data_IF_907488417784
#
_entry.id   IF_907488417784
#
_cell.length_a   1.000
_cell.length_b   1.000
_cell.length_c   1.000
_cell.angle_alpha   90.00
_cell.angle_beta   90.00
_cell.angle_gamma   90.00
#
_symmetry.space_group_name_H-M   'P 1'
#
loop_
_entity.id
_entity.type
_entity.pdbx_description
1 polymer ?
#
# COMPACT_ATOMS: atom_id res chain seq x y z
N UNK A 1 9.02 -40.45 -48.73
CA UNK A 1 8.42 -39.70 -48.70
C UNK A 1 9.05 -38.84 -46.88
N UNK A 2 9.45 -37.20 -47.26
CA UNK A 2 9.77 -36.57 -46.04
C UNK A 2 8.97 -36.01 -44.96
N UNK A 3 8.34 -37.08 -43.80
CA UNK A 3 7.45 -36.33 -42.96
C UNK A 3 8.11 -35.42 -42.49
N UNK A 4 7.97 -34.11 -42.89
CA UNK A 4 8.05 -32.47 -41.99
C UNK A 4 7.48 -32.42 -40.74
N UNK A 5 8.75 -33.09 -39.80
CA UNK A 5 8.38 -32.40 -38.53
C UNK A 5 8.68 -31.09 -37.93
N UNK A 6 7.34 -30.44 -38.26
CA UNK A 6 6.45 -29.21 -37.30
C UNK A 6 6.72 -29.31 -36.12
N UNK A 7 8.36 -28.93 -35.56
CA UNK A 7 8.10 -28.69 -33.80
C UNK A 7 7.50 -26.93 -34.05
N UNK A 8 6.45 -27.07 -33.08
CA UNK A 8 5.63 -26.60 -32.67
C UNK A 8 6.33 -26.12 -31.46
N UNK A 9 7.28 -24.75 -31.31
CA UNK A 9 8.03 -24.50 -30.21
C UNK A 9 6.52 -23.50 -29.77
N UNK A 10 6.05 -24.43 -28.47
CA UNK A 10 5.02 -23.20 -28.18
C UNK A 10 5.56 -22.40 -26.62
N UNK A 11 6.23 -21.18 -27.21
CA UNK A 11 6.54 -20.35 -26.41
C UNK A 11 5.57 -20.14 -25.50
N UNK A 12 5.88 -20.57 -23.89
CA UNK A 12 4.81 -20.38 -22.93
C UNK A 12 5.49 -18.68 -22.41
N UNK A 13 4.43 -18.36 -22.72
CA UNK A 13 5.09 -16.90 -22.53
C UNK A 13 4.45 -16.56 -20.36
N UNK A 14 5.44 -16.64 -20.12
CA UNK A 14 5.35 -16.69 -18.46
C UNK A 14 5.15 -15.28 -18.37
N UNK A 15 3.63 -15.27 -18.21
CA UNK A 15 3.17 -13.60 -17.82
C UNK A 15 3.37 -13.98 -15.81
N UNK A 16 4.56 -13.21 -15.74
CA UNK A 16 4.99 -13.21 -14.36
C UNK A 16 4.45 -12.32 -13.91
N UNK A 17 3.09 -12.39 -13.36
CA UNK A 17 2.11 -11.76 -12.42
C UNK A 17 3.43 -11.57 -11.10
N UNK A 18 3.65 -10.31 -11.32
CA UNK A 18 4.20 -9.96 -10.39
C UNK A 18 3.33 -9.27 -9.59
N UNK A 19 2.51 -10.24 -8.52
CA UNK A 19 1.84 -10.11 -7.98
C UNK A 19 2.89 -8.55 -7.06
N UNK A 20 1.90 -7.24 -7.30
CA UNK A 20 2.59 -6.39 -7.00
C UNK A 20 3.36 -6.32 -5.83
N UNK A 21 4.89 -6.58 -6.14
CA UNK A 21 5.66 -6.90 -5.13
C UNK A 21 5.26 -5.59 -4.00
N UNK A 22 5.12 -5.67 -2.97
CA UNK A 22 5.23 -4.70 -2.26
C UNK A 22 5.98 -3.59 -2.95
N UNK A 23 6.03 -2.90 -3.73
CA UNK A 23 6.74 -1.79 -3.76
C UNK A 23 7.05 -0.97 -2.57
N UNK A 24 8.52 -1.49 -2.02
CA UNK A 24 9.14 -0.63 -1.06
C UNK A 24 8.76 0.64 -0.69
N UNK A 25 7.92 0.74 -0.52
CA UNK A 25 7.21 2.74 -0.70
C UNK A 25 8.35 3.57 0.51
N UNK A 26 8.78 4.49 -0.36
CA UNK A 26 9.25 5.89 0.67
C UNK A 26 8.99 6.06 1.65
N UNK A 27 8.91 6.01 2.79
CA UNK A 27 8.53 6.90 4.05
C UNK A 27 8.27 8.25 4.11
N UNK A 28 9.60 8.44 3.65
CA UNK A 28 10.02 10.09 3.53
C UNK A 28 8.69 10.70 2.75
N UNK A 29 8.78 10.11 1.54
CA UNK A 29 7.47 10.30 0.69
C UNK A 29 6.49 10.21 1.62
N UNK A 30 5.73 9.26 1.82
CA UNK A 30 4.80 8.70 2.55
C UNK A 30 4.24 9.59 3.84
N UNK A 31 5.44 10.13 4.62
CA UNK A 31 5.47 11.35 5.45
C UNK A 31 4.50 12.70 4.62
N UNK A 32 5.06 13.11 3.80
CA UNK A 32 4.50 14.10 3.27
C UNK A 32 3.06 14.13 2.41
N UNK A 33 2.99 12.62 2.21
CA UNK A 33 1.77 12.63 1.75
C UNK A 33 0.47 12.61 2.92
N UNK A 34 0.93 11.95 3.58
CA UNK A 34 -0.18 11.87 5.04
C UNK A 34 -0.39 12.91 5.68
N UNK A 35 0.54 13.30 6.05
CA UNK A 35 0.34 15.32 6.46
C UNK A 35 -0.39 15.94 5.80
N UNK A 36 -0.28 16.14 4.18
CA UNK A 36 -1.05 16.79 3.12
C UNK A 36 -2.23 16.43 3.46
N UNK A 37 -2.51 14.92 3.26
CA UNK A 37 -4.11 14.81 3.29
C UNK A 37 -5.08 14.02 3.82
N UNK A 38 -4.48 13.18 5.43
CA UNK A 38 -4.37 12.88 6.58
C UNK A 38 -5.26 13.22 7.75
N UNK A 39 -4.18 14.06 8.06
CA UNK A 39 -3.80 15.11 9.54
C UNK A 39 -4.78 15.70 9.71
N UNK A 40 -5.34 16.29 8.87
CA UNK A 40 -6.56 17.08 9.72
C UNK A 40 -7.91 16.54 9.90
N UNK A 41 -8.21 15.60 9.56
CA UNK A 41 -9.13 14.59 9.74
C UNK A 41 -8.71 14.11 10.78
N UNK A 42 -7.78 13.60 11.18
CA UNK A 42 -7.40 13.12 12.33
C UNK A 42 -7.30 13.46 13.50
N UNK A 43 -7.00 14.92 13.43
CA UNK A 43 -6.49 15.90 14.50
C UNK A 43 -8.17 15.78 14.48
N UNK A 44 -9.58 16.03 13.91
CA UNK A 44 -10.33 16.56 14.37
C UNK A 44 -11.10 15.50 14.87
N UNK A 45 -10.58 14.48 15.13
CA UNK A 45 -11.60 13.25 15.34
C UNK A 45 -11.01 12.82 16.65
N UNK A 46 -9.79 12.55 16.53
CA UNK A 46 -8.55 11.71 17.88
C UNK A 46 -8.31 13.12 18.61
N UNK A 47 -7.95 14.10 18.51
CA UNK A 47 -7.14 15.28 18.81
C UNK A 47 -5.19 15.07 19.45
N UNK A 48 -4.83 16.05 19.27
CA UNK A 48 -3.68 15.87 18.99
C UNK A 48 -2.67 16.16 17.57
N UNK A 49 -2.04 15.72 17.83
CA UNK A 49 -1.14 15.50 16.43
C UNK A 49 -1.88 14.62 15.01
N UNK A 50 -3.09 13.60 16.20
CA UNK A 50 -4.02 12.41 14.94
C UNK A 50 -3.70 11.18 15.14
N UNK A 51 -2.29 10.85 15.57
CA UNK A 51 -1.91 9.51 15.44
C UNK A 51 -2.56 8.68 16.30
N UNK A 52 -3.25 8.91 17.61
CA UNK A 52 -3.77 8.07 18.21
C UNK A 52 -4.49 7.01 17.81
N UNK A 53 -5.61 7.06 16.54
CA UNK A 53 -6.19 5.67 15.89
C UNK A 53 -4.71 5.13 14.93
N UNK A 54 -3.68 4.86 14.95
CA UNK A 54 -2.86 4.15 14.84
C UNK A 54 -2.47 3.26 15.96
N UNK A 55 -2.44 3.56 16.87
CA UNK A 55 -1.67 3.49 18.30
C UNK A 55 -2.61 2.96 19.72
N UNK A 56 -3.13 3.03 19.45
CA UNK A 56 -4.62 2.65 20.55
C UNK A 56 -4.56 0.89 20.44
N UNK A 57 -5.17 0.67 21.38
CA UNK A 57 -4.79 -0.63 21.59
C UNK A 57 -5.93 -2.03 21.39
N UNK A 58 -7.23 -0.78 21.01
CA UNK A 58 -8.21 -1.94 20.38
C UNK A 58 -7.86 -1.39 18.99
N UNK A 59 -6.96 -0.96 18.44
CA UNK A 59 -7.20 -0.88 16.60
C UNK A 59 -6.99 -2.07 16.16
N UNK A 60 -8.15 -2.34 15.07
CA UNK A 60 -8.37 -3.10 13.84
C UNK A 60 -7.42 -3.74 12.96
N UNK A 61 -6.34 -2.78 12.62
CA UNK A 61 -5.17 -3.06 11.74
C UNK A 61 -4.51 -3.52 12.17
N UNK A 62 -4.29 -4.89 11.89
CA UNK A 62 -3.06 -5.88 12.80
C UNK A 62 -1.88 -6.33 11.99
N UNK A 63 -2.05 -6.11 10.84
CA UNK A 63 -0.96 -7.42 9.75
C UNK A 63 -0.70 -5.51 8.53
N UNK A 64 0.14 -5.64 7.98
CA UNK A 64 0.58 -5.30 7.19
C UNK A 64 -0.20 -5.16 5.81
N UNK A 65 -0.83 -6.05 5.27
CA UNK A 65 -1.80 -6.23 4.31
C UNK A 65 -3.35 -5.69 4.53
N UNK A 66 -3.73 -5.93 5.75
CA UNK A 66 -4.63 -5.03 6.47
C UNK A 66 -4.26 -3.23 6.12
N UNK A 67 -2.69 -3.20 7.07
CA UNK A 67 -2.47 -1.54 6.51
C UNK A 67 -2.93 -1.18 5.15
N UNK A 68 -2.27 -1.90 3.92
CA UNK A 68 -2.66 -1.40 2.73
C UNK A 68 -3.70 -1.24 2.35
N UNK A 69 -4.51 -1.83 2.84
CA UNK A 69 -5.93 -2.08 2.26
C UNK A 69 -6.16 -0.90 2.90
N UNK A 70 -6.17 -0.25 4.06
CA UNK A 70 -7.03 0.42 5.08
C UNK A 70 -6.28 1.84 4.50
N UNK A 71 -5.00 1.74 4.04
CA UNK A 71 -4.59 3.38 3.48
C UNK A 71 -5.39 3.45 2.01
N UNK A 72 -5.57 2.66 1.07
CA UNK A 72 -6.71 2.63 -0.07
C UNK A 72 -7.92 2.70 -0.18
N UNK A 73 -8.58 1.99 1.42
CA UNK A 73 -9.55 2.58 1.36
C UNK A 73 -9.96 4.17 1.78
N UNK A 74 -8.91 4.83 2.61
CA UNK A 74 -8.49 5.88 2.91
C UNK A 74 -8.42 7.42 1.91
N UNK A 75 -7.84 7.06 1.00
CA UNK A 75 -7.36 7.25 -0.16
C UNK A 75 -8.62 7.87 -0.84
N UNK A 76 -9.41 6.54 -0.97
CA UNK A 76 -11.01 6.52 -1.88
C UNK A 76 -12.03 7.19 -0.96
N UNK A 77 -11.77 7.30 0.09
CA UNK A 77 -12.77 7.83 1.16
C UNK A 77 -12.48 9.40 1.11
N UNK A 78 -11.06 10.15 1.28
CA UNK A 78 -10.73 10.90 1.21
C UNK A 78 -10.53 11.90 0.01
N UNK A 79 -10.57 11.30 -1.13
CA UNK A 79 -10.79 11.91 -2.13
C UNK A 79 -9.08 12.72 -2.73
N UNK A 80 -7.91 11.96 -1.85
CA UNK A 80 -6.73 12.31 -2.20
C UNK A 80 -5.98 12.12 -3.48
N UNK A 81 -6.49 11.26 -4.18
CA UNK A 81 -6.07 11.16 -5.11
C UNK A 81 -5.11 10.24 -5.44
N UNK A 82 -4.49 9.60 -4.94
CA UNK A 82 -3.01 8.83 -4.74
C UNK A 82 -3.67 7.78 -5.75
N UNK A 83 -1.95 7.68 -6.62
CA UNK A 83 -1.87 6.45 -7.01
C UNK A 83 -1.45 5.20 -6.71
N UNK A 84 -1.08 3.76 -6.66
CA UNK A 84 -0.71 3.10 -5.91
C UNK A 84 0.87 2.63 -5.18
N UNK A 85 1.09 3.74 -5.78
CA UNK A 85 2.74 4.45 -5.76
C UNK A 85 2.86 4.74 -3.88
N UNK A 86 1.93 6.31 -4.21
CA UNK A 86 1.73 6.85 -3.04
C UNK A 86 0.67 6.06 -2.25
N UNK A 87 -0.12 5.33 -2.37
CA UNK A 87 -0.45 4.25 -1.64
C UNK A 87 0.73 3.47 -0.67
N UNK A 88 1.01 2.96 -1.19
CA UNK A 88 2.90 2.18 -0.83
C UNK A 88 3.80 3.23 -0.03
N UNK A 89 3.97 4.44 -0.19
CA UNK A 89 4.63 5.20 -0.04
C UNK A 89 3.64 5.74 1.66
N UNK A 90 3.17 5.92 1.53
CA UNK A 90 2.17 6.24 2.92
C UNK A 90 1.94 5.10 3.73
N UNK A 91 1.47 3.78 3.44
CA UNK A 91 1.80 2.71 3.79
C UNK A 91 3.13 2.16 4.82
N UNK A 92 4.23 2.52 4.04
CA UNK A 92 5.62 2.51 4.67
C UNK A 92 5.56 3.18 5.60
N UNK A 93 5.41 4.63 5.52
CA UNK A 93 5.56 5.53 6.33
C UNK A 93 4.58 5.13 7.89
N UNK A 94 3.37 4.85 7.97
CA UNK A 94 2.94 4.55 8.84
C UNK A 94 2.94 3.54 9.18
N UNK A 95 3.54 2.16 9.09
CA UNK A 95 4.34 0.83 9.08
C UNK A 95 5.62 1.13 9.97
N UNK A 96 6.36 2.27 9.52
CA UNK A 96 7.84 2.73 10.00
C UNK A 96 7.62 3.05 11.17
N UNK A 97 6.45 4.32 11.39
CA UNK A 97 6.14 5.31 12.51
C UNK A 97 5.22 4.92 13.23
N UNK A 98 4.50 3.81 13.01
CA UNK A 98 3.37 3.40 14.02
C UNK A 98 3.21 2.19 14.61
N UNK A 99 2.75 1.23 13.01
CA UNK A 99 2.43 -0.13 13.47
C UNK A 99 3.57 -0.86 13.55
N UNK A 100 4.57 -0.96 13.13
CA UNK A 100 6.16 -1.75 12.89
C UNK A 100 5.90 -3.27 12.68
N UNK A 101 4.94 -3.71 11.75
CA UNK A 101 4.70 -4.95 11.02
C UNK A 101 5.79 -5.56 10.69
N UNK A 102 6.36 -6.50 10.87
CA UNK A 102 7.56 -7.39 10.05
C UNK A 102 7.29 -8.01 9.03
#
# INVERSE_FOLDING_TARGET
MKALMVLFATAMLSTAIHAAAVTKGDPKIGKTLHDKSCTSCHVSMFGGDGSKMYTRADRKTRTQAQLAARVSGCNANSGAGWFPEDEAHVTAYLNQQYYKFK
#
